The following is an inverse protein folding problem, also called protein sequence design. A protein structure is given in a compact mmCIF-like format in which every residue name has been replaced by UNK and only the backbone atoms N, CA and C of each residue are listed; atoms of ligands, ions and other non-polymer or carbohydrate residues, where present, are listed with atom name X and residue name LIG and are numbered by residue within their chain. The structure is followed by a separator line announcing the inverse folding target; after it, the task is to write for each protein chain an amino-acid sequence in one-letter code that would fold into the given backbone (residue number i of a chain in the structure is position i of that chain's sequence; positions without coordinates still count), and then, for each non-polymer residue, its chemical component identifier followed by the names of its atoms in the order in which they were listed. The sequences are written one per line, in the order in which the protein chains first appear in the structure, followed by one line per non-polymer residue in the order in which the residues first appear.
data_IF_424829667162
#
_entry.id   IF_424829667162
#
_cell.length_a   1.000
_cell.length_b   1.000
_cell.length_c   1.000
_cell.angle_alpha   90.00
_cell.angle_beta   90.00
_cell.angle_gamma   90.00
#
_symmetry.space_group_name_H-M   'P 1'
#
loop_
_entity.id
_entity.type
_entity.pdbx_description
1 polymer ?
#
# COMPACT_ATOMS: atom_id res chain seq x y z
N UNK A 1 -1.86 -6.87 70.06
CA UNK A 1 -1.93 -5.58 69.34
C UNK A 1 -2.96 -6.57 68.54
N UNK A 2 -3.95 -6.11 68.08
CA UNK A 2 -4.70 -6.29 66.77
C UNK A 2 -5.34 -5.08 66.12
N UNK A 3 -4.54 -4.68 65.03
CA UNK A 3 -5.05 -3.91 64.18
C UNK A 3 -6.36 -3.86 63.89
N UNK A 4 -7.02 -3.15 64.21
CA UNK A 4 -8.34 -3.01 63.68
C UNK A 4 -8.66 -2.83 62.07
N UNK A 5 -9.25 -3.37 61.61
CA UNK A 5 -9.96 -3.50 60.11
C UNK A 5 -10.91 -2.86 60.19
N UNK A 6 -10.45 -1.49 59.73
CA UNK A 6 -11.56 -0.59 59.35
C UNK A 6 -12.63 -0.80 58.30
N UNK A 7 -13.53 -0.54 58.89
CA UNK A 7 -14.80 -0.68 57.67
C UNK A 7 -14.52 0.30 56.54
N UNK A 8 -14.01 -0.28 55.38
CA UNK A 8 -14.17 0.64 54.34
C UNK A 8 -15.09 0.17 53.37
N UNK A 9 -16.82 1.37 54.07
CA UNK A 9 -17.47 1.22 52.93
C UNK A 9 -17.47 1.94 52.06
N UNK A 10 -17.18 1.56 50.96
CA UNK A 10 -16.84 1.57 49.67
C UNK A 10 -18.29 1.96 49.20
N UNK A 11 -18.70 3.50 49.40
CA UNK A 11 -20.02 4.10 48.64
C UNK A 11 -19.83 3.52 47.58
N UNK A 12 -19.90 2.55 46.63
CA UNK A 12 -20.39 2.13 45.06
C UNK A 12 -21.80 3.36 44.72
N UNK A 13 -21.41 4.96 44.80
CA UNK A 13 -21.87 5.35 43.88
C UNK A 13 -22.35 5.30 42.85
N UNK A 14 -23.47 4.62 42.56
CA UNK A 14 -23.60 4.77 41.06
C UNK A 14 -23.56 6.42 40.71
N UNK A 15 -22.80 5.99 38.98
CA UNK A 15 -22.34 7.19 38.45
C UNK A 15 -23.99 7.81 37.57
N UNK A 16 -23.72 9.04 37.75
CA UNK A 16 -25.49 9.90 37.28
C UNK A 16 -25.19 10.29 35.92
N UNK A 17 -26.43 9.19 35.65
CA UNK A 17 -27.03 9.64 34.02
C UNK A 17 -25.96 10.69 33.33
N UNK A 18 -25.87 12.37 33.44
CA UNK A 18 -25.02 13.31 32.97
C UNK A 18 -24.03 12.92 32.91
N UNK A 19 -23.41 12.22 33.46
CA UNK A 19 -21.45 11.55 33.27
C UNK A 19 -21.54 10.85 32.62
N UNK A 20 -22.20 9.67 32.72
CA UNK A 20 -22.68 8.32 31.65
C UNK A 20 -22.88 9.15 30.01
N UNK A 21 -23.85 9.65 29.48
CA UNK A 21 -23.93 10.53 28.29
C UNK A 21 -22.36 11.43 28.40
N UNK A 22 -21.92 12.45 28.97
CA UNK A 22 -21.12 13.03 29.04
C UNK A 22 -19.89 12.09 28.10
N UNK A 23 -19.22 10.95 28.65
CA UNK A 23 -18.44 9.94 28.64
C UNK A 23 -18.91 9.45 26.94
N UNK A 24 -19.67 8.85 27.23
CA UNK A 24 -20.47 8.54 25.96
C UNK A 24 -20.36 9.22 24.36
N UNK A 25 -20.59 10.54 24.88
CA UNK A 25 -20.51 11.58 23.69
C UNK A 25 -18.94 12.16 23.59
N UNK A 26 -17.61 12.39 24.66
CA UNK A 26 -16.50 12.74 24.96
C UNK A 26 -15.91 11.33 23.91
N UNK A 27 -16.19 10.14 24.07
CA UNK A 27 -15.77 9.07 23.44
C UNK A 27 -15.92 8.56 22.02
N UNK A 28 -17.03 8.89 21.42
CA UNK A 28 -17.72 9.08 19.89
C UNK A 28 -16.78 9.99 19.36
N UNK A 29 -16.89 11.50 19.97
CA UNK A 29 -15.98 12.86 19.67
C UNK A 29 -14.18 12.16 19.76
N UNK A 30 -14.23 11.79 20.40
CA UNK A 30 -12.67 11.85 20.24
C UNK A 30 -12.42 10.81 19.17
N UNK A 31 -13.08 9.42 19.23
CA UNK A 31 -12.64 8.82 17.42
C UNK A 31 -13.47 9.99 16.24
N UNK A 32 -14.13 10.78 16.46
CA UNK A 32 -14.93 11.62 15.12
C UNK A 32 -12.96 12.62 14.97
N UNK A 33 -12.93 13.22 16.31
CA UNK A 33 -11.22 13.93 15.74
C UNK A 33 -10.27 13.64 15.26
N UNK A 34 -10.01 12.36 15.68
CA UNK A 34 -8.73 11.43 15.26
C UNK A 34 -8.95 11.13 13.68
N UNK A 35 -10.32 10.69 13.28
CA UNK A 35 -10.20 10.47 11.75
C UNK A 35 -10.35 12.28 10.85
N UNK A 36 -11.08 13.08 11.64
CA UNK A 36 -10.55 14.33 11.35
C UNK A 36 -9.65 14.55 10.80
N UNK A 37 -8.73 14.86 11.81
CA UNK A 37 -7.22 14.98 12.16
C UNK A 37 -6.45 13.96 10.72
N UNK A 38 -6.50 12.79 10.81
CA UNK A 38 -6.02 11.68 9.96
C UNK A 38 -6.20 12.50 8.01
N UNK A 39 -7.73 12.92 7.81
CA UNK A 39 -8.09 13.11 6.52
C UNK A 39 -7.53 14.66 6.37
N UNK A 40 -7.68 15.71 7.28
CA UNK A 40 -6.73 16.77 7.17
C UNK A 40 -4.93 16.35 6.38
N UNK A 41 -4.52 15.46 7.61
CA UNK A 41 -3.20 15.32 7.28
C UNK A 41 -2.97 14.57 6.26
N UNK A 42 -4.14 13.64 5.41
CA UNK A 42 -3.98 13.08 4.11
C UNK A 42 -4.12 14.58 2.77
N UNK A 43 -4.15 15.29 3.46
CA UNK A 43 -5.00 16.48 2.06
C UNK A 43 -5.97 16.65 1.85
N UNK A 44 -6.69 15.83 2.29
CA UNK A 44 -8.38 15.90 1.54
C UNK A 44 -8.49 17.40 1.87
N UNK A 45 -8.88 18.00 0.91
CA UNK A 45 -9.70 19.53 0.83
C UNK A 45 -10.62 19.50 1.39
N UNK A 46 -11.37 21.43 1.86
CA UNK A 46 -12.49 21.39 2.42
C UNK A 46 -13.53 20.42 2.02
N UNK A 47 -14.20 20.92 0.42
CA UNK A 47 -15.23 20.42 0.02
C UNK A 47 -15.64 18.91 0.31
N UNK A 48 -14.43 17.97 -0.06
CA UNK A 48 -13.85 16.30 0.05
C UNK A 48 -14.52 16.43 1.67
N UNK A 49 -13.81 16.63 2.72
CA UNK A 49 -14.33 16.33 3.61
C UNK A 49 -15.98 16.96 4.49
N UNK A 50 -16.45 17.92 4.40
CA UNK A 50 -17.65 18.21 3.92
C UNK A 50 -18.69 17.07 3.60
N UNK A 51 -18.40 16.79 2.29
CA UNK A 51 -19.16 15.89 1.68
C UNK A 51 -19.11 14.53 2.20
N UNK A 52 -17.93 13.95 2.71
CA UNK A 52 -17.67 13.06 3.23
C UNK A 52 -17.93 12.84 4.51
N UNK A 53 -17.66 14.08 5.69
CA UNK A 53 -18.44 13.69 6.73
C UNK A 53 -19.74 13.87 7.16
N UNK A 54 -20.75 14.57 6.11
CA UNK A 54 -21.73 15.13 6.20
C UNK A 54 -21.92 16.63 7.04
N UNK A 55 -21.21 17.27 7.20
CA UNK A 55 -20.97 18.37 7.76
C UNK A 55 -21.04 19.89 6.93
N UNK A 56 -21.56 20.52 7.37
CA UNK A 56 -21.60 22.28 6.67
C UNK A 56 -20.13 22.68 7.15
N UNK A 57 -19.58 23.60 5.95
CA UNK A 57 -18.56 23.75 5.75
C UNK A 57 -18.08 24.62 6.98
N UNK A 58 -19.05 25.45 7.32
CA UNK A 58 -18.50 26.20 8.98
C UNK A 58 -18.77 25.32 9.88
N UNK A 59 -19.45 24.17 10.10
CA UNK A 59 -19.46 23.23 11.51
C UNK A 59 -18.10 22.71 11.05
N UNK A 60 -17.26 22.53 9.71
CA UNK A 60 -16.14 22.00 10.05
C UNK A 60 -15.01 22.77 10.01
N UNK A 61 -14.88 23.83 9.46
CA UNK A 61 -14.13 24.73 10.01
C UNK A 61 -13.91 25.33 11.29
N UNK A 62 -15.04 25.33 12.12
CA UNK A 62 -15.15 25.21 13.51
C UNK A 62 -14.26 24.43 14.33
N UNK A 63 -15.16 23.31 14.57
CA UNK A 63 -14.34 22.13 14.42
C UNK A 63 -12.71 21.87 14.54
N UNK A 64 -12.07 22.12 13.17
CA UNK A 64 -11.02 22.47 12.48
C UNK A 64 -10.18 23.19 13.76
N UNK A 65 -10.90 24.65 14.03
CA UNK A 65 -10.38 25.50 14.65
C UNK A 65 -10.21 24.94 16.44
N UNK A 66 -11.23 24.39 16.86
CA UNK A 66 -11.73 23.38 18.14
C UNK A 66 -10.13 22.88 18.58
N UNK A 67 -10.09 22.12 17.29
CA UNK A 67 -8.96 21.21 17.33
C UNK A 67 -7.64 21.39 16.80
N UNK A 68 -7.00 23.04 16.41
CA UNK A 68 -5.82 23.60 16.31
C UNK A 68 -5.35 23.33 14.77
N UNK A 69 -6.15 22.43 14.25
CA UNK A 69 -5.85 21.99 12.87
C UNK A 69 -5.30 23.03 11.75
N UNK A 70 -4.46 22.58 11.20
CA UNK A 70 -4.54 23.81 10.24
C UNK A 70 -5.91 23.93 8.74
N UNK A 71 -6.20 25.08 7.81
CA UNK A 71 -7.47 25.23 7.25
C UNK A 71 -7.04 24.52 5.84
N UNK A 72 -7.31 23.27 5.64
CA UNK A 72 -7.36 22.37 4.57
C UNK A 72 -7.19 23.18 3.15
N UNK A 73 -6.63 22.76 2.20
CA UNK A 73 -6.92 23.45 0.90
C UNK A 73 -8.21 23.65 0.26
N UNK A 74 -9.09 24.42 -0.58
CA UNK A 74 -9.87 24.49 -1.05
C UNK A 74 -9.79 23.81 -2.66
N UNK A 75 -8.98 22.45 -2.65
CA UNK A 75 -8.81 21.36 -4.28
C UNK A 75 -9.76 20.91 -4.13
N UNK A 76 -10.77 21.28 -5.72
CA UNK A 76 -11.35 20.11 -6.10
C UNK A 76 -11.23 18.82 -5.84
N UNK A 77 -12.53 17.82 -5.56
CA UNK A 77 -12.75 16.70 -5.42
C UNK A 77 -11.80 16.13 -6.62
N UNK A 78 -11.03 15.02 -6.86
CA UNK A 78 -10.24 14.46 -7.84
C UNK A 78 -11.18 14.21 -8.93
N UNK A 79 -11.83 14.36 -10.11
CA UNK A 79 -12.71 13.35 -10.47
C UNK A 79 -12.66 12.10 -11.00
N UNK A 80 -13.29 11.21 -10.65
CA UNK A 80 -12.59 9.99 -10.96
C UNK A 80 -12.60 9.08 -12.55
N UNK A 81 -11.79 9.75 -13.01
CA UNK A 81 -11.46 9.12 -14.36
C UNK A 81 -11.12 7.40 -14.45
N UNK A 82 -11.48 6.85 -13.36
CA UNK A 82 -11.08 4.99 -13.43
C UNK A 82 -12.69 4.19 -13.80
N UNK A 83 -12.65 3.40 -14.39
CA UNK A 83 -13.80 2.53 -14.65
C UNK A 83 -14.78 2.37 -13.54
N UNK A 84 -13.99 2.25 -12.37
CA UNK A 84 -14.92 2.27 -11.38
C UNK A 84 -15.01 3.34 -10.21
N UNK A 85 -15.10 4.35 -10.47
CA UNK A 85 -15.22 5.55 -9.58
C UNK A 85 -15.93 5.69 -8.09
N UNK A 86 -15.28 6.13 -6.48
CA UNK A 86 -15.49 6.15 -5.90
C UNK A 86 -17.08 6.98 -5.75
N UNK A 87 -17.89 6.38 -5.08
CA UNK A 87 -18.80 8.03 -4.75
C UNK A 87 -18.75 8.22 -3.47
N UNK A 88 -19.53 9.10 -3.36
CA UNK A 88 -19.09 10.04 -2.18
C UNK A 88 -20.02 9.05 -0.74
N UNK A 89 -21.16 8.17 -1.30
CA UNK A 89 -21.61 7.26 -0.56
C UNK A 89 -20.76 6.29 -0.70
N UNK A 90 -20.38 5.68 -1.03
CA UNK A 90 -19.22 4.49 -0.56
C UNK A 90 -17.96 4.66 -0.07
N UNK A 91 -17.75 6.05 -0.04
CA UNK A 91 -16.59 6.85 0.83
C UNK A 91 -17.04 6.99 2.75
N UNK A 92 -19.01 7.29 2.56
CA UNK A 92 -19.03 7.32 3.81
C UNK A 92 -19.11 6.07 4.73
N UNK A 93 -19.54 5.19 3.56
CA UNK A 93 -19.89 3.40 4.50
C UNK A 93 -18.70 3.29 4.99
N UNK A 94 -17.69 3.09 4.12
CA UNK A 94 -16.36 2.63 4.34
C UNK A 94 -15.57 3.31 5.24
N UNK A 95 -15.98 4.96 5.80
CA UNK A 95 -15.45 5.20 7.25
C UNK A 95 -16.28 4.84 8.10
N UNK A 96 -17.47 4.59 8.05
CA UNK A 96 -18.52 4.43 9.26
C UNK A 96 -18.07 2.60 9.50
N UNK A 97 -18.29 2.26 8.16
CA UNK A 97 -17.85 0.78 8.60
C UNK A 97 -16.29 0.44 9.30
N UNK A 98 -15.79 0.74 8.92
CA UNK A 98 -14.03 1.19 9.27
C UNK A 98 -14.56 1.38 10.82
N UNK A 99 -14.83 2.56 11.57
CA UNK A 99 -14.76 2.87 12.71
C UNK A 99 -15.43 2.01 13.15
N UNK A 100 -16.42 1.45 13.18
CA UNK A 100 -17.53 0.44 13.84
C UNK A 100 -16.44 -1.06 14.20
N UNK A 101 -15.19 -1.12 13.48
CA UNK A 101 -14.64 -1.86 13.49
C UNK A 101 -14.83 -3.42 12.18
N UNK A 102 -16.00 -2.69 11.24
CA UNK A 102 -15.93 -3.74 10.59
C UNK A 102 -14.81 -4.42 9.79
N UNK A 103 -15.28 -5.85 9.62
CA UNK A 103 -14.45 -6.79 8.94
C UNK A 103 -13.91 -6.31 7.27
N UNK A 104 -13.17 -6.04 6.93
CA UNK A 104 -12.37 -5.86 5.56
C UNK A 104 -12.90 -6.49 4.59
N UNK A 105 -13.24 -7.67 4.92
CA UNK A 105 -14.02 -8.66 3.80
C UNK A 105 -15.58 -8.51 3.85
N UNK A 106 -16.54 -8.06 4.81
CA UNK A 106 -17.67 -7.39 4.81
C UNK A 106 -17.81 -5.94 4.15
N UNK A 107 -16.94 -5.33 4.44
CA UNK A 107 -17.26 -4.12 3.90
C UNK A 107 -16.79 -4.11 2.35
N UNK A 108 -15.84 -4.90 2.32
CA UNK A 108 -15.47 -5.18 0.59
C UNK A 108 -17.03 -5.83 -0.19
N UNK A 109 -17.43 -7.40 0.47
CA UNK A 109 -18.60 -7.62 0.15
C UNK A 109 -19.88 -6.57 -0.48
N UNK A 110 -19.82 -5.83 1.18
CA UNK A 110 -20.74 -4.16 0.82
C UNK A 110 -20.74 -3.78 -0.21
N UNK A 111 -19.49 -3.00 -0.38
CA UNK A 111 -19.11 -2.23 -1.65
C UNK A 111 -19.18 -2.89 -3.47
N UNK A 112 -19.14 -4.15 -3.10
CA UNK A 112 -19.01 -4.62 -4.51
C UNK A 112 -17.05 -4.57 -4.81
N UNK A 113 -16.27 -4.11 -4.02
CA UNK A 113 -15.03 -4.12 -3.85
C UNK A 113 -14.08 -4.95 -3.64
N UNK A 114 -12.64 -5.07 -4.54
CA UNK A 114 -11.80 -5.37 -3.41
C UNK A 114 -11.40 -5.27 -2.25
N UNK A 115 -10.70 -6.44 -1.62
CA UNK A 115 -9.95 -6.00 -0.35
C UNK A 115 -8.89 -5.01 -0.09
N UNK A 116 -8.41 -5.11 -1.11
CA UNK A 116 -7.11 -4.44 -1.86
C UNK A 116 -7.13 -2.80 -2.03
N UNK A 117 -8.52 -2.80 -2.37
CA UNK A 117 -8.99 -1.36 -2.86
C UNK A 117 -9.46 -0.47 -1.64
N UNK A 118 -10.22 -1.54 -0.60
CA UNK A 118 -10.55 -1.07 0.62
C UNK A 118 -9.13 -0.56 1.17
N UNK A 119 -7.96 -1.44 1.50
CA UNK A 119 -6.78 -0.64 2.08
C UNK A 119 -6.31 0.45 1.44
N UNK A 120 -6.15 0.27 -0.09
CA UNK A 120 -6.21 1.75 -0.84
C UNK A 120 -6.94 3.15 -0.62
N UNK A 121 -7.88 2.95 -0.44
CA UNK A 121 -8.79 3.91 -0.33
C UNK A 121 -8.52 4.05 1.84
N UNK A 122 -8.36 3.06 2.11
CA UNK A 122 -8.19 3.90 3.70
C UNK A 122 -6.96 4.44 3.71
N UNK A 123 -6.46 4.28 3.43
CA UNK A 123 -4.78 4.68 3.58
C UNK A 123 -4.44 6.65 2.85
N UNK A 124 -5.56 6.39 1.46
CA UNK A 124 -5.92 7.75 1.25
C UNK A 124 -6.52 8.98 1.76
N UNK A 125 -7.14 8.56 2.23
CA UNK A 125 -8.09 8.71 3.43
C UNK A 125 -7.51 9.47 4.83
N UNK A 126 -6.75 8.81 5.15
CA UNK A 126 -5.49 9.18 6.59
C UNK A 126 -6.36 8.18 7.20
N UNK A 127 -7.63 7.24 7.16
CA UNK A 127 -8.12 6.36 8.23
C UNK A 127 -7.13 5.59 9.22
N UNK A 128 -7.20 6.06 10.30
CA UNK A 128 -5.81 5.31 11.39
C UNK A 128 -6.44 3.61 11.35
N UNK A 129 -5.13 3.45 11.63
CA UNK A 129 -4.98 1.95 12.07
C UNK A 129 -5.95 0.84 12.83
N UNK A 130 -6.60 0.42 12.64
CA UNK A 130 -7.53 -0.44 13.92
C UNK A 130 -6.61 -1.98 13.92
N UNK A 131 -6.72 -1.53 14.83
CA UNK A 131 -6.54 -2.82 16.50
C UNK A 131 -7.04 -4.39 15.54
N UNK A 132 -6.38 -5.43 15.55
CA UNK A 132 -6.95 -6.76 15.15
C UNK A 132 -7.58 -7.10 16.31
N UNK A 133 -7.63 -6.99 17.25
CA UNK A 133 -8.82 -7.22 18.26
C UNK A 133 -9.94 -6.88 18.37
N UNK A 134 -10.09 -5.87 17.91
CA UNK A 134 -11.23 -5.34 17.36
C UNK A 134 -12.18 -5.34 16.31
N UNK A 135 -11.88 -6.18 15.57
CA UNK A 135 -12.51 -6.36 14.31
C UNK A 135 -13.86 -7.47 14.74
N UNK A 136 -14.96 -6.98 13.94
CA UNK A 136 -15.90 -7.79 14.04
C UNK A 136 -16.54 -7.98 12.83
N UNK A 137 -16.68 -9.41 12.37
CA UNK A 137 -17.31 -9.35 11.08
C UNK A 137 -19.21 -9.16 11.07
N UNK A 138 -19.24 -8.05 10.30
CA UNK A 138 -20.56 -7.66 10.19
C UNK A 138 -21.19 -8.44 9.14
N UNK A 139 -22.71 -8.44 9.10
CA UNK A 139 -23.76 -8.97 7.76
C UNK A 139 -23.25 -7.38 7.01
N UNK A 140 -23.62 -7.68 5.88
CA UNK A 140 -23.81 -6.45 5.08
C UNK A 140 -25.09 -5.61 5.20
N UNK A 141 -26.34 -6.44 5.86
CA UNK A 141 -27.12 -5.32 6.35
C UNK A 141 -26.76 -4.52 7.50
N UNK A 142 -25.89 -5.09 8.67
CA UNK A 142 -25.30 -4.43 9.50
C UNK A 142 -24.69 -3.43 9.30
N UNK A 143 -23.52 -3.77 7.95
CA UNK A 143 -22.25 -2.94 7.62
C UNK A 143 -23.56 -1.70 6.47
N UNK A 144 -24.42 -1.48 6.07
CA UNK A 144 -25.11 -0.79 5.73
C UNK A 144 -26.12 0.41 6.81
N UNK A 145 -26.59 -0.51 7.98
CA UNK A 145 -26.95 0.40 8.74
C UNK A 145 -26.17 1.12 9.42
N UNK A 146 -24.96 0.64 9.99
CA UNK A 146 -23.89 1.33 10.46
C UNK A 146 -23.64 2.65 9.90
N UNK A 147 -23.51 2.22 8.64
CA UNK A 147 -23.49 3.68 7.44
C UNK A 147 -24.64 4.80 7.43
N UNK A 148 -25.36 4.22 7.95
CA UNK A 148 -26.98 5.10 7.82
C UNK A 148 -27.15 5.54 9.13
N UNK A 149 -26.45 5.37 10.79
CA UNK A 149 -26.73 5.76 11.61
C UNK A 149 -25.68 6.80 11.80
N UNK A 150 -24.42 6.29 11.26
CA UNK A 150 -23.32 7.34 11.13
C UNK A 150 -23.96 8.81 10.19
N UNK A 151 -24.55 9.46 10.08
CA UNK A 151 -25.61 10.16 8.91
C UNK A 151 -26.69 10.72 10.04
N UNK A 152 -27.78 9.94 10.61
CA UNK A 152 -28.79 10.39 11.26
C UNK A 152 -28.75 10.84 13.21
N UNK A 153 -26.91 10.77 13.11
CA UNK A 153 -26.64 11.60 14.45
C UNK A 153 -26.00 13.04 13.75
N UNK A 154 -25.48 13.08 12.58
CA UNK A 154 -24.94 14.28 12.38
C UNK A 154 -25.60 15.18 11.34
N UNK A 155 -26.45 14.73 11.03
CA UNK A 155 -27.20 15.79 10.59
C UNK A 155 -28.53 16.20 11.60
N UNK A 156 -28.27 17.27 12.75
CA UNK A 156 -29.14 17.65 13.73
C UNK A 156 -30.30 18.57 12.65
N UNK A 157 -30.42 18.51 11.39
CA UNK A 157 -31.27 19.35 10.47
C UNK A 157 -31.75 18.64 9.12
N UNK A 158 -32.46 18.00 9.18
CA UNK A 158 -33.15 17.34 8.11
C UNK A 158 -33.62 18.12 6.69
N UNK A 159 -33.70 19.45 7.06
CA UNK A 159 -34.02 19.86 5.45
C UNK A 159 -33.41 20.24 4.40
N UNK A 160 -31.40 20.12 4.64
CA UNK A 160 -30.55 20.18 4.06
C UNK A 160 -29.91 19.45 2.95
N UNK A 161 -30.58 18.33 2.70
CA UNK A 161 -29.98 17.02 2.12
C UNK A 161 -31.11 16.95 0.73
N UNK A 162 -32.53 17.37 1.36
CA UNK A 162 -33.55 17.08 0.29
C UNK A 162 -33.26 17.34 -1.05
N UNK A 163 -32.08 18.05 -1.56
CA UNK A 163 -32.08 18.68 -2.88
C UNK A 163 -30.90 17.83 -4.12
N UNK A 164 -31.04 16.30 -3.71
CA UNK A 164 -29.66 16.03 -4.99
C UNK A 164 -30.12 15.24 -5.04
N UNK A 165 -30.95 14.65 -6.82
CA UNK A 165 -31.57 13.88 -7.66
C UNK A 165 -30.80 13.08 -7.49
N UNK A 166 -31.50 12.23 -7.03
CA UNK A 166 -31.04 10.31 -7.44
C UNK A 166 -30.61 10.13 -8.27
N UNK A 167 -29.58 9.47 -8.82
CA UNK A 167 -29.33 8.88 -10.45
C UNK A 167 -29.90 7.55 -10.58
N UNK A 168 -30.95 7.58 -11.52
CA UNK A 168 -31.79 6.78 -11.65
C UNK A 168 -31.18 5.44 -12.10
N UNK A 169 -31.74 4.14 -11.78
CA UNK A 169 -31.26 2.81 -11.49
C UNK A 169 -31.15 2.16 -12.54
N UNK A 170 -29.32 2.24 -12.88
CA UNK A 170 -29.26 1.26 -14.07
C UNK A 170 -29.38 0.26 -13.87
N UNK A 171 -30.73 -0.56 -14.70
CA UNK A 171 -30.76 -1.55 -15.61
C UNK A 171 -29.93 -2.60 -15.46
N UNK A 172 -29.92 -3.56 -14.05
CA UNK A 172 -28.86 -4.20 -14.08
C UNK A 172 -29.34 -6.06 -15.05
N UNK A 173 -28.22 -5.58 -16.09
CA UNK A 173 -28.22 -6.79 -16.88
C UNK A 173 -27.45 -7.86 -16.73
N UNK A 174 -27.93 -9.21 -15.83
CA UNK A 174 -27.36 -10.45 -15.32
C UNK A 174 -26.81 -11.01 -16.28
N UNK A 175 -25.79 -10.48 -16.51
CA UNK A 175 -24.62 -11.53 -17.40
C UNK A 175 -24.26 -12.10 -16.26
N UNK A 176 -24.27 -13.81 -15.67
CA UNK A 176 -23.02 -14.64 -15.86
C UNK A 176 -21.92 -14.70 -16.25
N UNK A 177 -21.10 -14.09 -15.82
CA UNK A 177 -19.49 -14.18 -16.76
C UNK A 177 -18.88 -14.86 -16.03
N UNK A 178 -18.62 -15.82 -15.73
CA UNK A 178 -17.33 -16.80 -15.53
C UNK A 178 -16.13 -16.17 -16.12
N UNK A 179 -15.36 -15.18 -15.21
CA UNK A 179 -14.18 -14.01 -15.51
C UNK A 179 -12.91 -15.24 -15.15
N UNK A 180 -12.36 -15.41 -17.01
CA UNK A 180 -11.22 -15.35 -16.75
C UNK A 180 -10.52 -14.18 -16.81
N UNK A 181 -9.79 -13.95 -16.20
CA UNK A 181 -8.90 -12.57 -15.68
C UNK A 181 -7.73 -12.64 -17.07
N UNK A 182 -7.82 -11.96 -17.75
CA UNK A 182 -6.91 -11.58 -18.85
C UNK A 182 -5.85 -9.98 -18.27
N UNK A 183 -4.88 -10.28 -18.50
CA UNK A 183 -4.47 -8.83 -18.05
C UNK A 183 -3.56 -8.05 -19.19
N UNK A 184 -4.23 -6.47 -19.39
CA UNK A 184 -3.57 -6.19 -20.57
C UNK A 184 -1.82 -6.17 -20.26
N UNK A 185 -0.98 -6.73 -20.81
CA UNK A 185 0.50 -5.90 -20.48
C UNK A 185 0.96 -4.77 -21.43
N UNK A 186 1.63 -4.30 -20.05
CA UNK A 186 2.12 -2.50 -21.12
C UNK A 186 3.08 -2.83 -22.18
N UNK A 187 2.94 -2.00 -23.25
CA UNK A 187 4.09 -1.70 -24.29
C UNK A 187 5.27 -1.35 -24.01
N UNK A 188 6.08 -1.96 -23.89
CA UNK A 188 7.43 -2.01 -23.47
C UNK A 188 8.56 -1.30 -24.83
N UNK A 189 8.30 -0.35 -24.82
CA UNK A 189 9.38 0.46 -26.25
C UNK A 189 10.69 0.00 -25.99
N UNK A 190 11.41 -0.91 -26.24
CA UNK A 190 12.55 -1.07 -26.35
C UNK A 190 13.48 -0.13 -27.13
N UNK A 191 14.19 0.49 -26.60
CA UNK A 191 15.72 1.55 -27.14
C UNK A 191 16.70 1.13 -27.60
N UNK A 192 16.80 0.42 -28.89
CA UNK A 192 18.05 0.23 -29.17
C UNK A 192 18.91 0.81 -29.85
N UNK A 193 20.30 0.73 -28.99
CA UNK A 193 21.35 0.86 -30.12
C UNK A 193 21.39 2.60 -30.67
N UNK A 194 22.44 2.95 -29.28
CA UNK A 194 23.41 4.13 -29.84
C UNK A 194 24.52 3.94 -29.81
N UNK A 195 25.45 3.86 -30.76
CA UNK A 195 27.06 3.30 -30.92
C UNK A 195 27.73 4.68 -30.01
N UNK A 196 28.64 3.84 -29.41
CA UNK A 196 29.59 4.91 -28.22
C UNK A 196 30.67 5.53 -29.30
N UNK A 197 30.35 7.08 -29.25
CA UNK A 197 31.35 7.90 -29.94
C UNK A 197 32.15 8.61 -29.07
N UNK A 198 33.22 8.37 -28.39
CA UNK A 198 33.47 9.35 -27.86
C UNK A 198 35.40 9.37 -27.88
N UNK A 199 34.85 10.40 -29.11
CA UNK A 199 36.46 10.64 -29.49
C UNK A 199 37.07 11.63 -28.50
N UNK A 200 38.08 11.82 -28.23
CA UNK A 200 38.72 13.19 -27.56
C UNK A 200 38.54 14.27 -27.57
N UNK A 201 38.83 14.96 -26.40
CA UNK A 201 38.38 16.54 -26.23
C UNK A 201 39.59 16.73 -25.29
N UNK A 202 40.76 17.06 -26.12
CA UNK A 202 41.79 18.21 -25.81
C UNK A 202 41.27 19.57 -25.49
N UNK A 203 41.84 20.19 -24.32
CA UNK A 203 41.81 21.44 -23.30
C UNK A 203 42.02 22.53 -24.68
N UNK A 204 40.31 23.74 -24.45
CA UNK A 204 40.48 24.92 -24.39
C UNK A 204 40.06 25.66 -23.44
N UNK A 205 40.37 26.86 -23.22
CA UNK A 205 40.49 27.55 -22.37
C UNK A 205 39.32 28.42 -22.03
N UNK A 206 39.30 28.73 -21.02
CA UNK A 206 38.12 29.74 -20.26
C UNK A 206 38.65 31.15 -20.92
N UNK A 207 37.37 31.54 -21.28
CA UNK A 207 38.11 33.03 -21.60
C UNK A 207 36.07 33.47 -21.15
N UNK A 208 35.59 34.17 -20.48
CA UNK A 208 34.62 34.59 -19.49
C UNK A 208 33.82 35.05 -20.78
N UNK A 209 32.49 35.35 -21.02
CA UNK A 209 31.60 35.88 -21.68
C UNK A 209 31.28 37.37 -21.00
N UNK A 210 31.57 38.57 -21.60
CA UNK A 210 30.91 39.87 -21.40
C UNK A 210 29.46 39.64 -21.48
N UNK A 211 28.71 40.19 -20.82
CA UNK A 211 27.48 40.63 -20.64
C UNK A 211 26.79 40.89 -21.68
N UNK A 212 25.74 39.42 -22.21
CA UNK A 212 24.82 39.93 -23.09
C UNK A 212 23.82 40.52 -22.57
N UNK A 213 23.04 41.63 -23.09
CA UNK A 213 21.53 42.63 -22.89
C UNK A 213 20.53 41.80 -23.86
N UNK A 214 20.10 41.82 -22.47
CA UNK A 214 18.51 40.51 -22.74
C UNK A 214 17.37 41.28 -23.35
N UNK A 215 17.49 42.75 -23.93
CA UNK A 215 16.87 43.29 -24.67
C UNK A 215 17.34 42.45 -26.73
N UNK A 216 18.04 41.69 -26.73
CA UNK A 216 18.18 41.46 -27.94
C UNK A 216 17.69 40.50 -28.23
N UNK A 217 17.71 39.74 -27.40
CA UNK A 217 17.27 38.29 -27.74
C UNK A 217 16.02 37.79 -27.49
N UNK A 218 15.01 38.82 -27.06
CA UNK A 218 13.48 39.15 -26.97
C UNK A 218 13.04 39.42 -28.24
N UNK A 219 14.13 39.99 -29.36
CA UNK A 219 13.35 40.55 -30.64
C UNK A 219 13.77 39.73 -31.58
N UNK A 220 15.04 38.43 -31.52
CA UNK A 220 15.26 37.70 -32.57
C UNK A 220 13.90 36.51 -32.51
N UNK A 221 12.99 36.38 -31.41
CA UNK A 221 12.54 35.48 -30.89
C UNK A 221 10.46 36.10 -31.77
N UNK A 222 10.86 37.24 -32.25
CA UNK A 222 9.46 37.49 -32.70
C UNK A 222 9.45 37.43 -33.72
N UNK A 223 10.66 37.32 -34.99
CA UNK A 223 10.94 37.61 -36.24
C UNK A 223 10.15 36.14 -36.82
N UNK A 224 10.19 35.08 -36.60
CA UNK A 224 10.64 33.41 -36.65
C UNK A 224 9.10 32.78 -37.25
N UNK A 225 7.93 33.02 -36.74
CA UNK A 225 6.99 32.56 -36.80
C UNK A 225 5.96 32.34 -37.72
N UNK A 226 6.43 32.48 -39.14
CA UNK A 226 5.68 32.26 -40.54
C UNK A 226 5.11 31.33 -40.24
N UNK A 227 3.46 30.68 -40.38
CA UNK A 227 3.27 30.09 -39.84
C UNK A 227 2.89 28.82 -41.27
N UNK A 228 3.06 27.84 -41.37
CA UNK A 228 3.20 26.91 -42.76
C UNK A 228 1.58 26.49 -42.82
N UNK A 229 0.99 27.47 -43.11
CA UNK A 229 -0.48 26.93 -43.76
C UNK A 229 -0.73 26.24 -45.20
N UNK A 230 -0.18 25.03 -45.20
CA UNK A 230 -0.73 24.05 -46.37
C UNK A 230 -0.70 22.85 -45.19
N UNK A 231 -1.58 21.62 -45.01
CA UNK A 231 -1.41 20.16 -44.74
C UNK A 231 -1.75 19.93 -45.79
N UNK A 232 -0.26 18.68 -46.30
CA UNK A 232 -0.34 18.10 -47.06
C UNK A 232 -1.84 17.10 -47.58
N UNK A 233 -2.48 16.92 -49.09
CA UNK A 233 -3.10 16.58 -48.89
C UNK A 233 -3.22 15.34 -49.31
N UNK A 234 -3.66 14.58 -48.30
CA UNK A 234 -3.46 12.71 -47.58
C UNK A 234 -4.56 12.05 -49.24
N UNK A 235 -3.85 12.28 -50.02
CA UNK A 235 -4.03 10.94 -51.52
C UNK A 235 -4.08 10.07 -50.93
N UNK A 236 -5.58 8.75 -51.06
CA UNK A 236 -6.02 7.58 -51.19
C UNK A 236 -4.21 6.77 -50.97
N UNK A 237 -3.75 6.76 -49.66
CA UNK A 237 -2.62 5.42 -49.65
C UNK A 237 -3.54 4.20 -49.43
N UNK A 238 -3.48 3.47 -50.84
CA UNK A 238 -4.12 2.51 -51.46
C UNK A 238 -3.37 0.86 -50.71
N UNK A 239 -4.16 0.58 -50.03
CA UNK A 239 -3.81 -0.89 -49.47
C UNK A 239 -3.47 -2.05 -50.21
N UNK A 240 -2.16 -1.99 -50.50
CA UNK A 240 -1.48 -2.76 -51.13
C UNK A 240 0.29 -3.37 -50.06
N UNK A 241 -0.03 -4.72 -49.46
CA UNK A 241 1.41 -5.74 -49.42
C UNK A 241 2.31 -4.88 -48.28
N UNK A 242 1.73 -5.26 -47.36
CA UNK A 242 3.34 -5.45 -46.49
C UNK A 242 3.56 -6.81 -46.06
N UNK A 243 4.76 -7.15 -45.96
CA UNK A 243 5.17 -8.76 -46.18
C UNK A 243 4.58 -9.24 -44.89
N UNK A 244 4.88 -10.64 -44.68
CA UNK A 244 4.04 -11.36 -43.48
C UNK A 244 5.50 -11.11 -42.66
N UNK A 245 5.20 -10.38 -41.50
CA UNK A 245 6.16 -10.41 -40.42
C UNK A 245 6.42 -11.63 -39.89
N UNK A 246 7.41 -12.44 -39.54
CA UNK A 246 7.73 -13.97 -39.11
C UNK A 246 6.69 -13.73 -37.73
N UNK A 247 5.60 -14.66 -37.51
CA UNK A 247 4.78 -15.12 -36.16
C UNK A 247 6.29 -14.81 -34.87
N UNK A 248 5.79 -14.04 -34.49
CA UNK A 248 6.91 -13.82 -33.31
C UNK A 248 6.13 -14.75 -32.07
N UNK A 249 5.97 -16.36 -32.24
CA UNK A 249 6.06 -17.14 -30.51
C UNK A 249 5.35 -16.14 -29.68
N UNK A 250 3.97 -16.11 -29.68
CA UNK A 250 3.42 -15.54 -28.40
C UNK A 250 4.14 -16.47 -26.88
N UNK A 251 5.08 -16.14 -26.41
CA UNK A 251 5.44 -16.68 -25.33
C UNK A 251 4.27 -16.76 -24.23
N UNK A 252 3.50 -17.90 -24.95
CA UNK A 252 2.21 -18.34 -23.53
C UNK A 252 3.30 -18.36 -22.55
N UNK A 253 2.41 -17.31 -21.38
CA UNK A 253 3.10 -17.37 -19.74
C UNK A 253 2.92 -18.79 -19.49
N UNK A 254 3.55 -19.58 -20.11
CA UNK A 254 3.56 -20.39 -18.96
C UNK A 254 3.15 -20.86 -17.59
N UNK A 255 2.08 -20.55 -17.20
CA UNK A 255 1.75 -20.68 -15.57
C UNK A 255 3.05 -21.72 -14.97
N UNK A 256 3.66 -21.02 -14.40
CA UNK A 256 5.18 -21.58 -13.87
C UNK A 256 4.61 -22.61 -12.80
N UNK A 257 4.65 -23.41 -13.18
CA UNK A 257 3.93 -24.75 -12.15
C UNK A 257 4.59 -24.42 -10.85
N UNK A 258 4.11 -24.21 -10.02
CA UNK A 258 4.96 -23.50 -8.96
C UNK A 258 5.76 -25.00 -8.27
N UNK A 259 6.61 -25.37 -8.99
CA UNK A 259 7.39 -26.53 -8.43
C UNK A 259 8.34 -26.60 -6.91
N UNK A 260 7.41 -27.33 -6.14
CA UNK A 260 8.05 -27.12 -4.66
C UNK A 260 9.77 -27.29 -4.96
N UNK A 261 10.74 -26.03 -4.24
CA UNK A 261 11.76 -26.53 -3.99
C UNK A 261 12.35 -27.44 -3.10
N UNK A 262 13.46 -28.19 -3.54
CA UNK A 262 13.67 -29.14 -3.39
C UNK A 262 14.59 -29.01 -2.17
N UNK A 263 15.02 -29.61 -0.95
CA UNK A 263 15.37 -29.84 0.08
C UNK A 263 16.75 -28.80 0.07
N UNK A 264 17.43 -29.70 -0.72
CA UNK A 264 19.09 -28.84 -1.64
C UNK A 264 19.22 -27.60 -1.91
N UNK A 265 17.77 -27.50 -2.72
CA UNK A 265 17.76 -25.93 -3.35
C UNK A 265 17.43 -24.73 -2.06
N UNK A 266 16.71 -25.39 -1.39
CA UNK A 266 16.54 -24.25 0.13
C UNK A 266 17.74 -24.22 0.47
N UNK A 267 18.45 -25.34 1.23
CA UNK A 267 19.52 -25.15 1.85
C UNK A 267 21.04 -24.26 0.98
N UNK A 268 20.54 -24.39 -0.30
CA UNK A 268 21.36 -23.49 -1.37
C UNK A 268 21.23 -22.17 -1.38
N UNK A 269 19.63 -21.68 -1.54
CA UNK A 269 19.14 -20.34 -1.19
C UNK A 269 19.57 -19.92 -0.19
N UNK A 270 19.27 -20.64 1.05
CA UNK A 270 19.69 -19.97 2.36
C UNK A 270 21.31 -19.56 2.60
N UNK A 271 22.58 -20.87 2.14
CA UNK A 271 23.40 -20.69 1.94
C UNK A 271 24.03 -18.92 1.31
N UNK A 272 23.77 -19.00 0.14
CA UNK A 272 24.09 -17.96 -1.23
C UNK A 272 23.33 -16.69 -0.26
N UNK A 273 22.11 -16.91 0.50
CA UNK A 273 21.23 -15.64 1.02
C UNK A 273 22.57 -15.03 2.12
N UNK A 274 22.99 -16.06 2.76
CA UNK A 274 23.99 -15.52 3.83
C UNK A 274 25.59 -15.26 3.47
N UNK A 275 25.66 -15.37 1.89
CA UNK A 275 27.08 -14.94 1.30
C UNK A 275 26.57 -13.19 1.37
N UNK A 276 25.24 -12.87 1.28
CA UNK A 276 25.15 -11.75 0.76
C UNK A 276 24.39 -11.95 -0.66
N UNK A 277 24.17 -12.57 -1.63
CA UNK A 277 23.74 -13.19 -2.83
C UNK A 277 22.51 -12.00 -3.38
N UNK A 278 21.82 -10.90 -4.03
CA UNK A 278 21.08 -10.68 -4.16
C UNK A 278 20.03 -11.79 -4.54
N UNK A 279 18.61 -12.15 -4.43
CA UNK A 279 17.65 -13.00 -4.30
C UNK A 279 17.12 -13.42 -5.89
N UNK A 280 17.30 -12.14 -6.89
CA UNK A 280 17.67 -12.17 -8.47
C UNK A 280 18.30 -13.15 -8.97
N UNK A 281 19.39 -12.69 -8.47
CA UNK A 281 21.00 -13.28 -8.58
C UNK A 281 20.81 -15.07 -8.41
N UNK A 282 20.57 -15.24 -7.16
CA UNK A 282 20.66 -16.56 -6.61
C UNK A 282 19.46 -17.44 -7.62
N UNK A 283 18.27 -16.37 -8.29
CA UNK A 283 17.03 -17.51 -8.67
C UNK A 283 17.81 -17.62 -10.11
N UNK A 284 18.30 -16.87 -10.50
CA UNK A 284 19.04 -16.60 -12.64
C UNK A 284 19.76 -18.06 -12.20
N UNK A 285 21.27 -17.92 -11.29
CA UNK A 285 21.66 -19.08 -10.83
C UNK A 285 21.66 -20.43 -11.10
N UNK A 286 20.24 -20.34 -10.01
CA UNK A 286 19.59 -22.30 -10.03
C UNK A 286 18.29 -22.11 -10.86
N UNK A 287 18.30 -21.26 -11.83
CA UNK A 287 16.91 -21.79 -13.19
C UNK A 287 15.71 -22.13 -12.36
N UNK A 288 15.57 -21.34 -10.85
CA UNK A 288 14.21 -21.01 -10.02
C UNK A 288 13.64 -19.39 -10.00
N UNK A 289 12.02 -19.07 -10.16
CA UNK A 289 11.66 -18.04 -9.86
C UNK A 289 12.81 -16.76 -8.93
N UNK A 290 12.19 -15.70 -9.13
CA UNK A 290 12.94 -14.66 -8.10
C UNK A 290 11.65 -14.99 -6.79
N UNK A 291 10.62 -14.82 -7.35
CA UNK A 291 9.38 -15.41 -6.39
C UNK A 291 10.05 -16.21 -5.27
N UNK A 292 10.36 -17.46 -5.64
CA UNK A 292 10.16 -18.37 -5.01
C UNK A 292 11.41 -18.59 -4.30
N UNK A 293 12.42 -17.85 -4.21
CA UNK A 293 13.87 -17.39 -3.73
C UNK A 293 13.26 -16.71 -2.34
N UNK A 294 12.72 -15.28 -2.42
CA UNK A 294 12.50 -14.20 -2.10
C UNK A 294 11.41 -14.74 -1.08
N UNK A 295 10.87 -15.30 -1.42
CA UNK A 295 9.59 -15.68 -0.25
C UNK A 295 10.07 -17.26 0.47
N UNK A 296 11.09 -17.95 -0.25
CA UNK A 296 11.67 -18.77 0.78
C UNK A 296 12.84 -18.55 1.42
N UNK A 297 13.48 -17.24 1.31
CA UNK A 297 14.48 -16.50 2.31
C UNK A 297 13.48 -15.60 3.38
N UNK A 298 12.43 -14.98 2.97
CA UNK A 298 11.47 -14.71 4.08
C UNK A 298 10.95 -15.23 4.91
N UNK A 299 10.86 -16.77 4.56
CA UNK A 299 10.09 -18.08 5.40
C UNK A 299 11.77 -18.47 6.58
N UNK A 300 12.57 -18.23 5.75
CA UNK A 300 14.26 -18.61 6.79
C UNK A 300 14.18 -17.61 7.76
N UNK A 301 15.17 -17.82 8.63
CA UNK A 301 15.93 -17.00 9.41
C UNK A 301 17.23 -16.00 8.76
N UNK A 302 17.56 -16.49 7.86
CA UNK A 302 18.44 -15.68 6.72
C UNK A 302 18.04 -14.25 6.67
N UNK A 303 16.79 -14.05 6.41
CA UNK A 303 16.26 -12.88 5.75
C UNK A 303 15.97 -11.91 6.95
N UNK A 304 16.14 -12.38 8.30
CA UNK A 304 16.40 -11.40 9.70
C UNK A 304 18.03 -11.41 9.98
N UNK A 305 18.58 -12.60 9.70
CA UNK A 305 19.85 -12.00 10.08
C UNK A 305 20.99 -10.97 8.67
N UNK A 306 20.49 -11.34 7.76
CA UNK A 306 21.03 -10.12 6.61
C UNK A 306 20.12 -8.89 7.09
N UNK A 307 19.37 -8.72 7.66
CA UNK A 307 18.88 -6.86 8.24
C UNK A 307 19.09 -6.83 9.52
N UNK A 308 19.34 -7.60 10.32
CA UNK A 308 20.46 -7.36 12.19
C UNK A 308 21.87 -7.19 11.69
N UNK A 309 22.50 -7.88 10.64
CA UNK A 309 23.74 -7.90 10.77
C UNK A 309 24.18 -7.19 10.01
N UNK A 310 23.19 -6.46 8.85
CA UNK A 310 24.13 -5.15 8.01
C UNK A 310 24.59 -6.13 6.36
N UNK A 311 24.19 -6.96 6.04
CA UNK A 311 24.89 -7.86 4.76
C UNK A 311 24.62 -6.93 3.85
N UNK A 312 26.12 -7.12 3.25
CA UNK A 312 26.08 -6.25 1.71
C UNK A 312 25.40 -6.73 0.90
N UNK A 313 24.75 -6.74 -0.06
CA UNK A 313 24.31 -7.25 -1.56
C UNK A 313 24.75 -7.31 -2.54
N UNK A 314 25.28 -8.31 -2.76
CA UNK A 314 26.35 -8.63 -3.74
C UNK A 314 25.81 -9.74 -4.91
N UNK A 315 26.18 -9.28 -6.50
CA UNK A 315 25.30 -9.84 -7.66
C UNK A 315 26.03 -10.97 -7.85
N UNK A 316 27.32 -11.73 -7.49
CA UNK A 316 27.98 -12.98 -7.78
C UNK A 316 28.12 -13.72 -6.29
N UNK A 317 28.02 -14.93 -5.83
CA UNK A 317 27.87 -15.87 -5.00
C UNK A 317 29.37 -15.61 -4.61
N UNK A 318 29.92 -15.55 -3.29
CA UNK A 318 30.93 -16.15 -3.12
C UNK A 318 30.86 -16.74 -1.56
N UNK A 319 31.15 -18.05 -1.68
CA UNK A 319 31.74 -18.68 -0.63
C UNK A 319 32.28 -18.72 0.33
N UNK A 320 33.52 -17.68 0.20
CA UNK A 320 34.10 -17.31 1.22
C UNK A 320 33.21 -16.45 2.19
N UNK A 321 32.54 -15.21 1.92
CA UNK A 321 31.87 -14.28 2.51
C UNK A 321 30.56 -15.03 3.18
N UNK A 322 30.52 -16.13 2.94
CA UNK A 322 29.38 -16.95 3.58
C UNK A 322 29.83 -17.01 4.66
N UNK A 323 30.97 -17.88 4.96
CA UNK A 323 31.84 -18.79 6.05
C UNK A 323 32.29 -17.12 6.89
N UNK A 324 32.70 -16.19 6.32
CA UNK A 324 33.19 -15.25 7.01
C UNK A 324 31.82 -14.69 7.88
N UNK A 325 30.85 -14.36 7.14
CA UNK A 325 29.47 -14.05 7.98
C UNK A 325 28.98 -15.16 8.72
N UNK A 326 28.88 -16.20 8.63
CA UNK A 326 28.69 -17.42 9.38
C UNK A 326 29.87 -17.34 10.68
N UNK A 327 30.94 -17.30 10.75
CA UNK A 327 31.93 -16.69 11.88
C UNK A 327 32.15 -15.83 12.21
N UNK A 328 32.03 -14.90 12.00
CA UNK A 328 31.56 -13.14 12.54
C UNK A 328 30.32 -13.22 13.09
N UNK A 329 29.48 -13.95 12.70
CA UNK A 329 27.72 -13.81 13.73
C UNK A 329 28.07 -15.03 14.91
N UNK A 330 28.77 -16.38 14.73
CA UNK A 330 28.61 -17.24 15.67
C UNK A 330 27.70 -17.56 15.22
N UNK A 331 26.86 -18.43 13.82
CA UNK A 331 26.02 -18.60 13.56
C UNK A 331 26.39 -20.26 13.84
N UNK A 332 25.59 -20.68 14.26
CA UNK A 332 25.05 -22.47 13.99
C UNK A 332 24.38 -23.24 13.63
N UNK A 333 24.47 -23.74 12.04
CA UNK A 333 23.02 -24.78 11.58
C UNK A 333 22.69 -26.08 12.55
N UNK A 334 21.73 -25.67 13.14
CA UNK A 334 21.25 -26.76 13.99
C UNK A 334 20.56 -28.20 13.22
N UNK A 335 21.10 -29.29 13.39
CA UNK A 335 20.30 -30.27 12.70
C UNK A 335 19.07 -30.68 13.23
N UNK A 336 17.92 -30.96 12.33
CA UNK A 336 16.70 -31.61 12.23
C UNK A 336 16.48 -32.08 14.01
N UNK A 337 15.60 -31.43 14.20
CA UNK A 337 15.10 -32.41 15.83
C UNK A 337 14.00 -32.72 15.62
N UNK A 338 13.61 -34.01 16.94
CA UNK A 338 11.54 -33.91 16.87
C UNK A 338 11.71 -33.34 18.22
N UNK A 339 10.52 -32.58 18.06
CA UNK A 339 9.76 -32.07 19.39
C UNK A 339 8.89 -32.96 19.96
N UNK A 340 9.35 -33.50 21.32
CA UNK A 340 8.53 -34.52 21.92
C UNK A 340 7.76 -35.68 20.87
N UNK A 341 6.26 -35.89 20.62
CA UNK A 341 5.92 -37.06 20.35
C UNK A 341 4.90 -36.64 18.81
N UNK A 342 5.65 -35.86 18.42
CA UNK A 342 4.80 -34.97 17.26
C UNK A 342 5.89 -35.42 16.25
N UNK A 343 6.12 -36.73 15.41
CA UNK A 343 6.62 -37.81 14.41
C UNK A 343 7.38 -36.91 13.26
N UNK A 344 6.73 -35.12 13.20
CA UNK A 344 7.33 -34.36 12.62
C UNK A 344 8.87 -33.90 12.52
N UNK A 345 9.61 -34.14 11.66
CA UNK A 345 11.00 -33.55 11.64
C UNK A 345 11.11 -32.71 11.86
N UNK A 346 11.52 -31.57 12.69
CA UNK A 346 11.29 -29.60 12.24
C UNK A 346 12.13 -29.63 11.04
N UNK A 347 12.52 -28.36 10.65
CA UNK A 347 13.74 -28.18 9.39
C UNK A 347 14.81 -27.83 10.01
N UNK A 348 15.62 -28.11 10.16
CA UNK A 348 17.48 -27.06 10.26
C UNK A 348 16.96 -25.93 10.19
N UNK A 349 17.63 -24.47 11.25
CA UNK A 349 17.19 -23.53 11.66
C UNK A 349 18.58 -23.37 11.77
N UNK A 350 19.22 -21.65 11.95
CA UNK A 350 20.09 -20.59 11.83
C UNK A 350 19.89 -20.65 13.20
N UNK A 351 20.82 -20.69 14.37
CA UNK A 351 21.29 -19.79 15.74
C UNK A 351 22.47 -19.33 15.88
N UNK A 352 22.14 -18.17 16.16
CA UNK A 352 23.32 -17.31 17.02
C UNK A 352 23.73 -17.60 18.25
N UNK A 353 24.65 -18.30 18.18
CA UNK A 353 26.10 -18.90 19.38
C UNK A 353 25.96 -17.82 20.35
N UNK A 354 25.71 -18.19 21.62
CA UNK A 354 25.67 -16.88 22.55
C UNK A 354 25.07 -15.92 23.14
N UNK A 355 24.30 -15.91 21.98
CA UNK A 355 22.76 -14.95 22.48
C UNK A 355 21.73 -16.16 22.91
N UNK A 356 21.70 -16.32 24.65
CA UNK A 356 20.56 -17.21 25.52
C UNK A 356 19.28 -16.33 25.51
N UNK A 357 19.36 -15.20 25.19
CA UNK A 357 18.14 -13.99 25.39
C UNK A 357 17.52 -13.50 23.77
N UNK A 358 17.99 -14.06 22.59
CA UNK A 358 17.17 -13.14 21.60
C UNK A 358 15.71 -13.99 22.36
N UNK A 359 15.08 -13.13 22.08
CA UNK A 359 13.35 -13.29 22.04
C UNK A 359 12.85 -14.58 20.86
N UNK A 360 12.15 -15.48 21.61
CA UNK A 360 11.91 -16.12 20.59
C UNK A 360 10.97 -15.70 19.60
N UNK A 361 11.72 -14.99 18.33
CA UNK A 361 10.93 -14.28 17.83
C UNK A 361 10.54 -15.33 16.10
N UNK A 362 9.33 -16.06 16.30
CA UNK A 362 8.84 -16.15 15.41
C UNK A 362 9.03 -17.57 14.62
N UNK A 363 8.81 -18.54 15.04
CA UNK A 363 8.20 -19.74 14.19
C UNK A 363 6.58 -19.99 14.38
N UNK A 364 6.27 -18.84 14.67
CA UNK A 364 4.56 -18.92 14.24
C UNK A 364 4.53 -17.47 13.12
N UNK A 365 4.22 -18.01 11.57
CA UNK A 365 3.90 -17.02 10.85
C UNK A 365 2.66 -16.05 11.13
N UNK A 366 3.26 -15.22 11.81
CA UNK A 366 1.96 -13.83 11.67
C UNK A 366 2.98 -12.98 10.79
N UNK A 367 1.87 -12.30 10.13
CA UNK A 367 2.48 -11.18 9.20
C UNK A 367 3.70 -10.05 9.80
N UNK A 368 4.80 -9.56 9.94
CA UNK A 368 4.91 -8.58 9.78
C UNK A 368 4.42 -7.48 9.00
N UNK A 369 3.85 -6.15 9.74
CA UNK A 369 3.66 -5.05 9.12
C UNK A 369 4.40 -4.00 10.12
N UNK A 370 4.90 -3.66 9.13
CA UNK A 370 5.71 -1.84 9.26
C UNK A 370 6.18 -1.04 10.39
N UNK A 371 7.15 -1.21 10.68
CA UNK A 371 8.17 -0.24 11.39
C UNK A 371 8.51 0.68 10.38
N UNK A 372 8.68 2.11 11.21
CA UNK A 372 8.43 3.19 10.09
C UNK A 372 9.02 3.24 8.55
#
# INVERSE_FOLDING_TARGET
MFLSRDDVTEQNASPSWPEVVLATVATALTSFDAILCGMVAAGLGIDALSLYLGLTRTGLLDRLAALGLPTPHDRPMRRAGVKNPWSAEDVRLLIAAWTDGAHVLSIAETLGRSRGAIYSKRRRLGLPSRDSNRRRRLSNDETRAAALAWHGEIAGDPDLFSANPRPAPALETRRARTSTYRSPSARRVTREDTPDLWESSDAVGLVAPASVDAGEVLEALREGFESPTTWPDFGELSVWDAPALPETESKKSRRISIRKLSAEQKAEIEDRGLAGQRPKAIARDMGVTECQVTSHLWRSEVAVLRTEFGVILLDAYDPSAAVENIRAWRIEKRPPWKHGDNDKLRQPYWRVRGRHNLPRFYTQSKRFKGLP
#
